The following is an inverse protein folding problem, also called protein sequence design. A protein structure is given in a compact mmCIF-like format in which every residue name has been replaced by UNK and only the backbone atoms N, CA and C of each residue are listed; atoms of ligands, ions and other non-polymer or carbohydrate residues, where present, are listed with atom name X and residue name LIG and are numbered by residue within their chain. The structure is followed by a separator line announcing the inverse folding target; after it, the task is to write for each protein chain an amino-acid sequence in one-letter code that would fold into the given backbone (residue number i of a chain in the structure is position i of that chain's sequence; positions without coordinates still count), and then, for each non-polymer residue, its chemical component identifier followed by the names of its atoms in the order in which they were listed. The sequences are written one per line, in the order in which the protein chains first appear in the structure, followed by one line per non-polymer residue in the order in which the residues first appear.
data_IF_810693066615
#
_entry.id   IF_810693066615
#
_cell.length_a   1.000
_cell.length_b   1.000
_cell.length_c   1.000
_cell.angle_alpha   90.00
_cell.angle_beta   90.00
_cell.angle_gamma   90.00
#
_symmetry.space_group_name_H-M   'P 1'
#
loop_
_entity.id
_entity.type
_entity.pdbx_description
1 polymer ?
#
# COMPACT_ATOMS: atom_id res chain seq x y z
N UNK A 1 15.10 -26.11 12.57
CA UNK A 1 16.28 -26.08 12.13
C UNK A 1 16.05 -24.55 13.02
N UNK A 2 16.77 -24.07 14.29
CA UNK A 2 17.01 -23.17 15.10
C UNK A 2 18.12 -22.39 14.64
N UNK A 3 18.32 -21.30 14.30
CA UNK A 3 19.27 -20.85 13.61
C UNK A 3 20.15 -19.87 14.54
N UNK A 4 21.17 -19.86 14.78
CA UNK A 4 22.04 -19.12 15.75
C UNK A 4 22.36 -18.08 15.64
N UNK A 5 21.27 -17.09 15.24
CA UNK A 5 21.08 -15.29 14.74
C UNK A 5 21.35 -14.91 16.58
N UNK A 6 22.15 -13.97 16.89
CA UNK A 6 21.45 -12.92 17.85
C UNK A 6 20.55 -12.26 17.87
N UNK A 7 20.15 -12.29 19.30
CA UNK A 7 18.93 -12.00 19.42
C UNK A 7 18.56 -10.60 19.16
N UNK A 8 19.70 -9.24 18.89
CA UNK A 8 19.54 -7.67 18.42
C UNK A 8 19.11 -8.33 16.96
N UNK A 9 19.36 -9.17 16.14
CA UNK A 9 19.31 -9.17 15.05
C UNK A 9 18.23 -9.46 14.58
N UNK A 10 17.71 -10.14 14.83
CA UNK A 10 15.94 -10.86 14.61
C UNK A 10 14.79 -9.61 14.47
N UNK A 11 14.96 -8.44 14.94
CA UNK A 11 14.25 -7.11 14.40
C UNK A 11 14.46 -6.55 13.11
N UNK A 12 16.10 -6.46 12.76
CA UNK A 12 16.21 -6.23 11.25
C UNK A 12 15.63 -7.37 10.32
N UNK A 13 16.13 -8.71 10.34
CA UNK A 13 15.40 -9.70 9.76
C UNK A 13 14.74 -9.66 9.42
N UNK A 14 13.79 -9.32 10.50
CA UNK A 14 12.11 -9.76 9.92
C UNK A 14 11.41 -8.24 9.29
N UNK A 15 12.49 -7.00 9.45
CA UNK A 15 12.84 -5.73 8.75
C UNK A 15 12.88 -6.04 7.13
N UNK A 16 14.03 -6.53 7.03
CA UNK A 16 14.49 -6.92 5.83
C UNK A 16 13.23 -8.21 5.22
N UNK A 17 12.45 -9.07 5.55
CA UNK A 17 11.74 -9.74 5.13
C UNK A 17 10.88 -9.35 4.67
N UNK A 18 9.72 -8.46 5.93
CA UNK A 18 8.94 -7.63 5.25
C UNK A 18 8.92 -6.73 4.20
N UNK A 19 10.22 -6.13 4.05
CA UNK A 19 10.49 -4.82 3.04
C UNK A 19 9.99 -5.90 1.51
N UNK A 20 11.29 -7.00 1.51
CA UNK A 20 11.09 -7.97 0.01
C UNK A 20 9.66 -8.75 -0.13
N UNK A 21 9.02 -8.72 1.00
CA UNK A 21 7.55 -9.24 0.45
C UNK A 21 6.73 -8.14 -0.20
N UNK A 22 7.03 -6.78 0.53
CA UNK A 22 6.12 -6.04 0.21
C UNK A 22 6.81 -5.58 -1.18
N UNK A 23 7.88 -5.32 -1.42
CA UNK A 23 8.38 -5.24 -2.54
C UNK A 23 7.97 -6.44 -4.13
N UNK A 24 7.58 -7.43 -3.48
CA UNK A 24 7.76 -8.49 -4.42
C UNK A 24 5.77 -8.40 -4.73
N UNK A 25 5.16 -7.94 -3.86
CA UNK A 25 3.58 -7.65 -3.80
C UNK A 25 3.34 -6.33 -4.95
N UNK A 26 4.34 -5.51 -4.55
CA UNK A 26 3.65 -4.62 -5.31
C UNK A 26 4.38 -4.40 -6.79
N UNK A 27 4.77 -5.53 -7.27
CA UNK A 27 4.49 -5.65 -8.97
C UNK A 27 2.70 -5.02 -9.25
N UNK A 28 2.18 -5.06 -9.07
CA UNK A 28 0.69 -4.16 -9.36
C UNK A 28 1.33 -3.29 -9.92
N UNK A 29 1.85 -2.04 -9.17
CA UNK A 29 2.41 -1.32 -9.88
C UNK A 29 2.78 -0.90 -10.89
N UNK A 30 3.28 -1.79 -11.29
CA UNK A 30 3.86 -2.18 -13.10
C UNK A 30 3.29 -2.82 -13.74
N UNK A 31 1.45 -3.00 -13.45
CA UNK A 31 0.70 -3.40 -14.10
C UNK A 31 0.61 -2.61 -15.51
N UNK A 32 0.81 -0.82 -15.84
CA UNK A 32 0.78 -0.08 -16.41
C UNK A 32 1.77 -0.47 -17.73
N UNK A 33 3.06 -1.09 -17.62
CA UNK A 33 3.69 -1.61 -18.51
C UNK A 33 3.41 -2.95 -19.22
N UNK A 34 2.78 -3.95 -17.99
CA UNK A 34 1.88 -5.07 -18.87
C UNK A 34 1.08 -4.97 -19.27
N UNK A 35 0.30 -3.95 -19.33
CA UNK A 35 -0.88 -3.74 -19.76
C UNK A 35 -1.20 -3.75 -21.51
N UNK A 36 -0.13 -2.96 -21.84
CA UNK A 36 0.38 -2.60 -23.28
C UNK A 36 0.30 -4.16 -23.84
N UNK A 37 1.18 -4.62 -23.56
CA UNK A 37 1.64 -6.18 -24.06
C UNK A 37 0.20 -6.96 -24.05
N UNK A 38 -0.33 -6.77 -22.86
CA UNK A 38 -1.68 -7.40 -22.55
C UNK A 38 -2.39 -7.59 -23.62
N UNK A 39 -2.43 -6.35 -24.05
CA UNK A 39 -3.79 -5.97 -24.61
C UNK A 39 -3.06 -6.31 -25.84
N UNK A 40 -2.24 -6.01 -26.92
CA UNK A 40 -1.72 -6.34 -27.94
C UNK A 40 -2.17 -7.95 -28.16
N UNK A 41 -1.59 -8.49 -26.75
CA UNK A 41 -1.72 -10.35 -26.97
C UNK A 41 -2.96 -10.76 -27.08
N UNK A 42 -4.25 -10.23 -26.68
CA UNK A 42 -5.64 -10.49 -26.70
C UNK A 42 -6.17 -10.03 -28.03
N UNK A 43 -5.44 -9.03 -28.56
CA UNK A 43 -6.31 -8.74 -29.80
C UNK A 43 -5.50 -9.29 -31.07
N UNK A 44 -4.17 -9.96 -31.10
CA UNK A 44 -3.57 -10.79 -31.64
C UNK A 44 -4.46 -12.05 -31.66
N UNK A 45 -4.75 -12.89 -30.89
CA UNK A 45 -5.51 -14.17 -30.42
C UNK A 45 -7.22 -13.54 -30.73
N UNK A 46 -7.51 -12.93 -31.19
CA UNK A 46 -8.93 -12.45 -32.25
C UNK A 46 -9.49 -12.13 -30.80
N UNK A 47 -9.33 -11.40 -29.96
CA UNK A 47 -10.27 -10.64 -29.00
C UNK A 47 -10.28 -9.51 -29.22
N UNK A 48 -11.69 -8.64 -29.14
CA UNK A 48 -12.05 -6.91 -29.36
C UNK A 48 -12.11 -6.80 -28.03
N UNK A 49 -10.53 -6.59 -27.84
CA UNK A 49 -10.39 -5.87 -26.48
C UNK A 49 -9.46 -4.67 -26.66
N UNK A 50 -9.76 -3.38 -25.73
CA UNK A 50 -9.16 -2.10 -25.91
C UNK A 50 -8.68 -1.77 -24.78
N UNK A 51 -7.19 -0.99 -25.06
CA UNK A 51 -6.29 -0.79 -23.69
C UNK A 51 -7.28 -0.43 -22.49
N UNK A 52 -8.39 0.01 -22.44
CA UNK A 52 -9.01 0.61 -21.31
C UNK A 52 -9.91 -0.61 -20.62
N UNK A 53 -9.99 -1.73 -21.45
CA UNK A 53 -11.04 -2.92 -21.44
C UNK A 53 -10.02 -3.42 -20.49
N UNK A 54 -8.51 -3.90 -20.89
CA UNK A 54 -7.62 -4.61 -20.15
C UNK A 54 -7.31 -4.04 -19.09
N UNK A 55 -7.14 -2.44 -18.84
CA UNK A 55 -7.17 -1.85 -17.91
C UNK A 55 -7.87 -2.03 -16.54
N UNK A 56 -9.67 -2.70 -17.10
CA UNK A 56 -10.18 -2.94 -15.61
C UNK A 56 -9.92 -4.13 -14.89
N UNK A 57 -8.55 -4.97 -15.29
CA UNK A 57 -8.02 -5.99 -14.49
C UNK A 57 -7.41 -5.55 -12.98
N UNK A 58 -6.80 -4.10 -13.37
CA UNK A 58 -5.83 -3.64 -12.34
C UNK A 58 -6.63 -3.00 -11.58
N UNK A 59 -8.15 -2.24 -11.62
CA UNK A 59 -9.29 -1.79 -10.80
C UNK A 59 -9.57 -2.69 -10.13
N UNK A 60 -10.00 -3.86 -11.04
CA UNK A 60 -10.74 -4.59 -10.53
C UNK A 60 -9.82 -5.66 -9.21
N UNK A 61 -8.65 -5.42 -9.35
CA UNK A 61 -7.46 -6.03 -8.36
C UNK A 61 -7.35 -5.21 -7.69
N UNK A 62 -7.32 -3.70 -7.37
CA UNK A 62 -7.85 -2.70 -6.51
C UNK A 62 -9.41 -2.97 -5.55
N UNK A 63 -10.26 -3.32 -6.21
CA UNK A 63 -11.69 -3.36 -5.37
C UNK A 63 -11.36 -4.44 -4.66
N UNK A 64 -10.94 -5.75 -5.19
CA UNK A 64 -10.87 -6.78 -4.47
C UNK A 64 -9.54 -7.30 -3.28
N UNK A 65 -8.44 -6.01 -3.33
CA UNK A 65 -8.19 -5.88 -2.20
C UNK A 65 -8.87 -4.98 -1.16
N UNK A 66 -9.36 -4.10 -1.61
CA UNK A 66 -10.36 -3.72 -0.66
C UNK A 66 -11.14 -4.58 0.22
N UNK A 67 -11.87 -5.06 -0.49
CA UNK A 67 -12.73 -6.45 -0.18
C UNK A 67 -12.23 -7.29 0.64
N UNK A 68 -10.66 -7.93 0.31
CA UNK A 68 -9.76 -9.07 1.13
C UNK A 68 -9.23 -8.57 2.56
N UNK A 69 -8.96 -6.90 2.52
CA UNK A 69 -8.31 -6.19 3.49
C UNK A 69 -9.26 -6.77 5.03
N UNK A 70 -10.85 -6.41 4.91
CA UNK A 70 -11.97 -6.26 5.16
C UNK A 70 -11.79 -7.84 6.12
N UNK A 71 -11.74 -9.07 5.22
CA UNK A 71 -11.66 -10.44 5.57
C UNK A 71 -10.28 -10.89 6.06
N UNK A 72 -9.54 -10.45 5.47
CA UNK A 72 -7.93 -10.69 6.19
C UNK A 72 -7.67 -10.53 7.86
N UNK A 73 -8.43 -9.57 8.02
CA UNK A 73 -8.30 -9.39 9.97
C UNK A 73 -9.09 -10.47 10.32
N UNK A 74 -10.12 -10.84 9.99
CA UNK A 74 -10.56 -12.31 10.84
C UNK A 74 -9.67 -13.09 10.51
N UNK A 75 -9.04 -13.74 9.43
CA UNK A 75 -8.42 -14.86 8.95
C UNK A 75 -6.91 -15.00 9.58
N UNK A 76 -6.37 -13.37 10.23
CA UNK A 76 -4.88 -13.48 10.48
C UNK A 76 -5.49 -13.82 12.24
N UNK A 77 -6.55 -13.42 12.48
CA UNK A 77 -6.63 -13.75 14.09
C UNK A 77 -6.84 -15.31 14.66
N UNK A 78 -7.96 -15.71 13.29
CA UNK A 78 -8.17 -17.61 13.38
C UNK A 78 -6.86 -18.48 12.87
N UNK A 79 -6.04 -17.86 11.80
CA UNK A 79 -4.94 -18.94 11.90
C UNK A 79 -3.97 -18.89 11.96
N UNK A 80 -3.74 -17.46 12.33
CA UNK A 80 -2.29 -17.23 12.66
C UNK A 80 -1.38 -16.26 11.96
N UNK A 81 -0.51 -15.11 12.01
CA UNK A 81 0.31 -14.45 10.68
C UNK A 81 1.22 -15.27 9.78
N UNK A 82 1.31 -16.12 10.66
CA UNK A 82 2.81 -16.93 10.05
C UNK A 82 1.88 -18.44 8.33
N UNK A 83 0.40 -19.04 8.81
CA UNK A 83 -0.12 -19.74 8.08
C UNK A 83 -0.59 -18.78 6.87
N UNK A 84 -1.19 -17.61 7.35
CA UNK A 84 -1.84 -16.92 6.66
C UNK A 84 -1.01 -16.15 5.81
N UNK A 85 0.36 -15.60 5.77
CA UNK A 85 1.07 -14.91 5.07
C UNK A 85 1.32 -16.21 3.74
N UNK A 86 1.56 -17.16 4.07
CA UNK A 86 2.45 -18.66 3.36
C UNK A 86 1.05 -19.01 2.63
N UNK A 87 -0.14 -18.59 3.23
CA UNK A 87 -1.42 -19.78 2.13
C UNK A 87 -1.36 -18.67 1.23
N UNK A 88 -1.73 -17.05 1.60
CA UNK A 88 -1.07 -15.93 0.31
C UNK A 88 -0.32 -15.75 -0.55
N UNK A 89 0.64 -16.36 -0.07
CA UNK A 89 1.97 -16.50 -1.12
C UNK A 89 1.75 -17.47 -2.22
N UNK A 90 1.11 -18.38 -1.92
CA UNK A 90 0.52 -19.75 -2.54
C UNK A 90 -0.44 -19.39 -3.64
N UNK A 91 -0.98 -18.66 -3.01
CA UNK A 91 -2.84 -18.38 -3.72
C UNK A 91 -2.10 -16.82 -4.85
N UNK A 92 -1.51 -15.99 -4.63
CA UNK A 92 -0.84 -15.26 -5.51
C UNK A 92 0.06 -16.41 -6.81
N UNK A 93 1.14 -17.06 -5.58
CA UNK A 93 1.49 -17.91 -6.95
C UNK A 93 0.44 -18.65 -7.93
N UNK A 94 -0.32 -19.36 -7.42
CA UNK A 94 -1.81 -20.28 -7.87
C UNK A 94 -2.20 -18.78 -9.23
N UNK A 95 -2.51 -17.59 -8.71
CA UNK A 95 -3.56 -16.44 -9.62
C UNK A 95 -2.24 -16.37 -10.72
N UNK A 96 -0.79 -16.22 -10.45
CA UNK A 96 -0.07 -15.84 -12.02
C UNK A 96 -0.06 -16.85 -12.77
N UNK A 97 0.40 -18.00 -11.88
CA UNK A 97 0.46 -19.38 -12.88
C UNK A 97 -0.80 -19.89 -13.76
N UNK A 98 -1.70 -19.22 -12.88
CA UNK A 98 -3.22 -19.51 -14.23
C UNK A 98 -3.62 -18.53 -14.87
N UNK A 99 -2.87 -17.07 -15.11
CA UNK A 99 -2.65 -16.19 -15.91
C UNK A 99 -1.82 -16.55 -16.40
N UNK A 100 -0.83 -17.05 -16.70
CA UNK A 100 -0.16 -17.68 -17.74
C UNK A 100 -0.95 -18.74 -18.80
N UNK A 101 -1.39 -20.07 -18.14
CA UNK A 101 -2.13 -20.88 -18.96
C UNK A 101 -3.09 -20.14 -19.59
N UNK A 102 -3.90 -19.12 -19.13
CA UNK A 102 -5.26 -18.56 -19.57
C UNK A 102 -5.16 -17.44 -20.16
N UNK A 103 -3.94 -17.08 -20.62
CA UNK A 103 -3.95 -15.51 -21.14
C UNK A 103 -4.00 -15.38 -22.56
N UNK A 104 -4.67 -16.33 -23.23
CA UNK A 104 -5.66 -16.29 -24.33
C UNK A 104 -7.12 -15.59 -24.46
N UNK A 105 -7.66 -15.46 -22.82
CA UNK A 105 -8.83 -15.21 -22.57
C UNK A 105 -9.03 -14.14 -21.59
N UNK A 106 -9.64 -12.63 -21.99
CA UNK A 106 -9.80 -11.32 -21.32
C UNK A 106 -10.08 -12.01 -19.80
N UNK A 107 -11.54 -12.61 -19.97
CA UNK A 107 -12.40 -13.04 -18.81
C UNK A 107 -11.16 -13.80 -17.92
N UNK A 108 -10.84 -14.98 -18.13
CA UNK A 108 -9.64 -15.91 -17.38
C UNK A 108 -8.72 -15.04 -16.24
N UNK A 109 -8.03 -13.55 -17.28
CA UNK A 109 -7.36 -12.71 -16.68
C UNK A 109 -7.64 -11.91 -15.45
N UNK A 110 -9.28 -11.64 -16.06
CA UNK A 110 -10.33 -10.60 -15.13
C UNK A 110 -10.40 -10.94 -13.53
N UNK A 111 -10.32 -13.16 -13.87
CA UNK A 111 -10.85 -13.71 -12.78
C UNK A 111 -9.37 -13.84 -12.01
N UNK A 112 -8.36 -14.52 -12.46
CA UNK A 112 -6.93 -14.89 -11.56
C UNK A 112 -6.01 -13.34 -11.33
N UNK A 113 -5.94 -12.58 -12.49
CA UNK A 113 -5.31 -11.56 -12.29
C UNK A 113 -6.25 -10.42 -11.50
N UNK A 114 -7.04 -10.27 -11.45
CA UNK A 114 -7.68 -9.36 -11.12
C UNK A 114 -8.25 -10.22 -9.70
N UNK A 115 -9.38 -11.01 -9.46
CA UNK A 115 -9.83 -11.36 -8.29
C UNK A 115 -8.99 -12.25 -7.21
N UNK A 116 -8.28 -13.19 -7.51
CA UNK A 116 -7.89 -14.41 -7.17
C UNK A 116 -6.52 -13.74 -6.61
N UNK A 117 -5.46 -12.82 -7.37
CA UNK A 117 -4.26 -11.87 -7.18
C UNK A 117 -5.28 -10.81 -5.90
N UNK A 118 -5.70 -10.36 -6.14
CA UNK A 118 -6.38 -9.40 -5.31
C UNK A 118 -6.93 -9.81 -3.68
N UNK A 119 -7.58 -10.56 -3.90
CA UNK A 119 -7.94 -11.77 -2.48
C UNK A 119 -6.57 -11.79 -2.02
N UNK A 120 -5.66 -12.28 -2.67
CA UNK A 120 -4.58 -13.37 -1.74
C UNK A 120 -3.54 -11.52 -1.53
N UNK A 121 -3.92 -10.84 -2.14
CA UNK A 121 -2.62 -9.35 -1.79
C UNK A 121 -3.45 -8.60 -0.55
N UNK A 122 -5.24 -8.42 -0.88
CA UNK A 122 -5.29 -8.51 0.53
C UNK A 122 -5.15 -8.46 1.75
N UNK A 123 -5.83 -9.98 1.85
CA UNK A 123 -5.73 -10.40 3.26
C UNK A 123 -4.36 -10.32 3.55
N UNK A 124 -2.96 -10.65 2.96
CA UNK A 124 -1.78 -10.34 3.73
C UNK A 124 -0.93 -9.05 3.48
N UNK A 125 -1.33 -8.09 2.85
CA UNK A 125 -1.32 -6.30 2.86
C UNK A 125 -0.65 -5.91 4.58
N UNK A 126 -2.04 -6.31 5.59
CA UNK A 126 -1.26 -6.18 6.98
C UNK A 126 -0.21 -6.80 7.46
N UNK A 127 -0.14 -7.73 6.87
CA UNK A 127 0.77 -8.85 7.87
C UNK A 127 2.45 -8.76 8.22
N UNK A 128 2.97 -8.14 7.14
CA UNK A 128 4.40 -7.67 7.29
C UNK A 128 4.57 -6.44 7.95
N UNK A 129 3.59 -5.64 7.92
CA UNK A 129 3.35 -4.55 8.54
C UNK A 129 3.24 -4.89 10.41
N UNK A 130 2.25 -5.56 10.71
CA UNK A 130 1.80 -5.89 11.98
C UNK A 130 3.33 -6.75 12.55
N UNK A 131 3.96 -7.61 11.69
CA UNK A 131 4.70 -8.65 12.34
C UNK A 131 6.17 -7.59 12.93
N UNK A 132 6.47 -6.45 11.67
CA UNK A 132 7.43 -5.59 11.93
C UNK A 132 6.86 -4.46 13.55
N UNK A 133 5.67 -4.03 13.84
CA UNK A 133 5.72 -3.02 14.64
C UNK A 133 5.59 -4.12 16.47
N UNK A 134 5.36 -5.57 15.91
CA UNK A 134 5.62 -6.42 16.94
C UNK A 134 7.29 -6.04 17.93
N UNK A 135 8.48 -5.79 16.75
CA UNK A 135 9.63 -5.61 16.94
C UNK A 135 10.21 -4.37 17.48
N UNK A 136 9.26 -3.68 16.68
CA UNK A 136 9.80 -1.95 16.78
C UNK A 136 8.62 -1.50 17.30
N UNK A 137 9.11 -1.19 18.92
CA UNK A 137 7.82 0.04 19.78
C UNK A 137 8.38 1.50 19.34
N UNK A 138 9.25 2.16 19.31
CA UNK A 138 9.86 3.01 19.20
C UNK A 138 9.64 4.37 18.39
N UNK A 139 10.50 3.36 17.10
CA UNK A 139 10.62 4.18 15.57
C UNK A 139 9.30 3.27 14.59
N UNK A 140 8.12 3.44 15.24
CA UNK A 140 6.83 2.96 13.70
C UNK A 140 6.88 3.82 12.84
N UNK A 141 6.88 4.56 13.16
CA UNK A 141 6.49 5.49 11.47
C UNK A 141 7.76 5.70 10.52
N UNK A 142 9.11 4.87 10.97
CA UNK A 142 10.23 5.30 10.36
C UNK A 142 10.22 3.78 9.88
N UNK A 143 9.66 3.04 10.48
CA UNK A 143 9.41 1.30 9.82
C UNK A 143 8.53 1.16 9.08
N UNK A 144 7.77 1.67 8.98
CA UNK A 144 6.40 1.51 8.47
C UNK A 144 7.05 2.24 6.57
N UNK A 145 7.22 3.70 6.91
CA UNK A 145 7.63 4.13 5.69
C UNK A 145 8.94 3.42 5.17
N UNK A 146 9.91 2.75 5.60
CA UNK A 146 10.73 1.80 4.67
C UNK A 146 9.92 0.73 4.60
N UNK A 147 8.64 0.14 5.27
CA UNK A 147 8.29 -1.56 4.66
C UNK A 147 7.22 -0.71 3.40
N UNK A 148 6.58 0.41 3.35
CA UNK A 148 5.86 0.78 2.42
C UNK A 148 6.54 1.49 1.20
N UNK A 149 7.93 1.87 1.62
CA UNK A 149 8.44 2.39 0.35
C UNK A 149 8.91 1.08 -0.75
N UNK A 150 9.57 -0.01 -0.01
CA UNK A 150 9.28 -1.27 -1.05
C UNK A 150 8.19 -1.30 -1.99
N UNK A 151 6.83 -1.13 -1.83
CA UNK A 151 5.79 -1.23 -2.55
C UNK A 151 6.09 -0.39 -3.68
N UNK A 152 6.23 0.72 -3.41
CA UNK A 152 6.62 1.81 -4.39
C UNK A 152 8.27 1.68 -5.16
N UNK A 153 8.92 1.30 -4.73
CA UNK A 153 9.96 0.56 -5.30
C UNK A 153 10.13 -0.16 -6.72
N UNK A 154 9.11 -1.06 -6.40
CA UNK A 154 8.88 -2.28 -7.25
C UNK A 154 9.04 -2.25 -8.49
N UNK A 155 7.80 -1.17 -8.91
CA UNK A 155 7.91 -0.86 -10.47
C UNK A 155 9.22 -0.65 -11.22
N UNK A 156 10.20 -0.13 -10.41
CA UNK A 156 11.54 -0.10 -11.13
C UNK A 156 12.29 -1.23 -11.24
N UNK A 157 11.77 -2.00 -10.51
CA UNK A 157 12.75 -3.39 -10.67
C UNK A 157 12.07 -4.07 -11.74
N UNK A 158 10.50 -4.33 -11.57
CA UNK A 158 9.71 -5.51 -12.34
C UNK A 158 9.29 -4.48 -13.76
N UNK A 159 9.17 -3.14 -13.94
CA UNK A 159 9.26 -2.78 -15.33
C UNK A 159 10.21 -2.90 -16.30
N UNK A 160 11.57 -2.62 -16.31
CA UNK A 160 12.69 -2.74 -17.01
C UNK A 160 12.96 -4.76 -17.20
N UNK A 161 12.67 -5.06 -15.65
CA UNK A 161 12.65 -6.47 -16.02
C UNK A 161 11.41 -7.41 -16.96
N UNK A 162 10.20 -6.75 -17.03
CA UNK A 162 8.90 -6.89 -18.09
C UNK A 162 9.64 -6.70 -19.41
N UNK A 163 10.05 -5.30 -19.66
CA UNK A 163 10.33 -5.15 -20.41
C UNK A 163 10.86 -5.75 -21.18
N UNK A 164 12.40 -6.22 -20.81
CA UNK A 164 13.63 -7.12 -21.40
C UNK A 164 13.04 -8.60 -21.16
N UNK A 165 11.83 -9.48 -20.40
CA UNK A 165 12.00 -10.07 -21.30
C UNK A 165 10.66 -10.33 -22.28
N UNK A 166 10.09 -9.49 -22.45
CA UNK A 166 8.82 -9.55 -23.62
C UNK A 166 9.45 -8.97 -24.88
N UNK A 167 10.00 -7.30 -24.59
CA UNK A 167 10.38 -7.05 -26.40
C UNK A 167 12.27 -6.89 -25.80
N UNK A 168 12.88 -7.85 -25.99
CA UNK A 168 14.42 -7.96 -25.54
C UNK A 168 15.27 -7.20 -27.30
N UNK A 169 14.18 -6.97 -28.18
CA UNK A 169 15.00 -6.09 -29.13
C UNK A 169 14.17 -5.05 -29.68
N UNK A 170 13.84 -4.56 -28.62
CA UNK A 170 12.82 -2.93 -28.34
C UNK A 170 12.29 -2.85 -29.52
N UNK A 171 10.92 -3.49 -29.52
CA UNK A 171 10.38 -3.33 -30.88
C UNK A 171 9.68 -1.98 -30.77
N UNK A 172 9.35 -1.19 -31.47
CA UNK A 172 7.81 0.11 -30.99
C UNK A 172 7.10 -0.57 -31.73
N UNK A 173 6.07 -0.20 -30.54
CA UNK A 173 4.45 -0.23 -30.70
C UNK A 173 4.05 0.61 -32.16
N UNK A 174 3.23 0.19 -32.71
CA UNK A 174 2.79 0.48 -33.93
C UNK A 174 1.67 0.99 -33.93
N UNK A 175 1.51 2.21 -34.62
CA UNK A 175 0.10 3.08 -34.28
C UNK A 175 -0.76 2.33 -35.18
N UNK A 176 -1.92 2.00 -34.30
CA UNK A 176 -3.12 1.41 -35.23
C UNK A 176 -3.37 2.46 -35.62
N UNK A 177 -3.80 2.41 -36.85
CA UNK A 177 -4.58 3.19 -38.13
C UNK A 177 -5.86 2.98 -37.45
N UNK A 178 -6.39 4.10 -36.81
CA UNK A 178 -7.52 4.25 -36.20
C UNK A 178 -8.72 3.37 -37.02
N UNK A 179 -9.42 2.60 -36.01
CA UNK A 179 -10.65 1.84 -36.67
C UNK A 179 -11.06 2.51 -37.88
N UNK A 180 -11.97 2.33 -38.84
CA UNK A 180 -12.60 3.66 -39.73
C UNK A 180 -13.78 4.17 -39.09
N UNK A 181 -13.80 4.13 -38.04
CA UNK A 181 -15.16 4.69 -37.03
C UNK A 181 -14.41 6.08 -36.51
N UNK A 182 -12.80 6.33 -36.53
CA UNK A 182 -12.45 7.60 -35.47
C UNK A 182 -12.52 6.86 -34.31
N UNK A 183 -11.75 5.48 -33.69
CA UNK A 183 -11.48 5.23 -32.70
C UNK A 183 -10.16 6.09 -31.95
N UNK A 184 -10.13 6.41 -30.78
CA UNK A 184 -8.77 6.70 -30.18
C UNK A 184 -7.53 6.26 -30.60
N UNK A 185 -6.55 6.98 -31.19
CA UNK A 185 -5.18 6.11 -31.69
C UNK A 185 -4.47 6.05 -30.85
N UNK A 186 -4.86 4.17 -30.57
CA UNK A 186 -3.78 3.45 -29.02
C UNK A 186 -3.01 2.75 -30.24
N UNK A 187 -1.29 2.78 -29.50
CA UNK A 187 -0.31 1.90 -30.09
C UNK A 187 -0.50 0.14 -29.95
N UNK A 188 -0.29 -0.81 -30.40
CA UNK A 188 -0.20 -1.67 -29.81
C UNK A 188 1.21 -2.70 -30.81
N UNK A 189 1.88 -3.47 -30.36
CA UNK A 189 2.62 -4.33 -30.62
C UNK A 189 2.09 -5.71 -31.51
N UNK A 190 1.93 -5.90 -32.82
CA UNK A 190 2.01 -6.66 -34.32
C UNK A 190 2.92 -7.81 -33.94
N UNK A 191 4.33 -7.47 -33.38
CA UNK A 191 5.32 -9.04 -33.26
C UNK A 191 4.61 -9.90 -33.32
N UNK A 192 4.98 -10.73 -34.04
CA UNK A 192 3.98 -12.77 -32.92
C UNK A 192 5.62 -13.03 -31.85
N UNK A 193 6.61 -12.88 -32.06
CA UNK A 193 7.68 -12.89 -31.38
C UNK A 193 7.58 -12.44 -29.69
N UNK A 194 7.05 -10.87 -29.84
CA UNK A 194 6.97 -10.68 -28.90
C UNK A 194 5.87 -10.86 -27.68
N UNK A 195 4.83 -10.80 -28.88
CA UNK A 195 3.33 -11.02 -27.99
C UNK A 195 3.14 -12.89 -27.93
N UNK A 196 4.51 -13.76 -28.41
CA UNK A 196 4.50 -15.26 -27.68
C UNK A 196 4.98 -15.56 -26.42
N UNK A 197 6.03 -14.26 -25.97
CA UNK A 197 6.44 -14.25 -25.24
C UNK A 197 5.94 -13.85 -23.37
N UNK A 198 4.56 -13.43 -23.50
CA UNK A 198 3.47 -12.80 -22.62
C UNK A 198 3.19 -13.83 -21.49
N UNK A 199 2.74 -15.19 -22.06
CA UNK A 199 2.26 -16.30 -21.41
C UNK A 199 3.60 -16.78 -20.33
N UNK A 200 4.94 -16.76 -21.10
CA UNK A 200 5.85 -17.34 -20.69
C UNK A 200 6.36 -16.11 -19.02
N UNK A 201 6.50 -14.45 -19.65
CA UNK A 201 6.52 -13.66 -18.61
C UNK A 201 5.59 -14.13 -17.04
N UNK A 202 4.57 -14.10 -17.44
CA UNK A 202 3.61 -14.63 -16.41
C UNK A 202 3.72 -15.23 -15.78
N UNK A 203 4.27 -16.61 -16.30
CA UNK A 203 4.97 -17.95 -15.58
C UNK A 203 6.22 -17.21 -14.96
N UNK A 204 7.02 -16.68 -15.21
CA UNK A 204 8.42 -16.00 -14.66
C UNK A 204 8.19 -15.49 -13.45
N UNK A 205 7.17 -14.63 -13.62
CA UNK A 205 6.60 -13.88 -12.15
C UNK A 205 5.79 -14.49 -11.42
N UNK A 206 5.29 -15.83 -11.71
CA UNK A 206 4.56 -16.71 -10.58
C UNK A 206 5.88 -17.09 -9.76
N UNK A 207 6.79 -17.84 -10.50
CA UNK A 207 8.12 -18.47 -9.65
C UNK A 207 8.54 -17.56 -8.74
N UNK A 208 8.98 -16.06 -9.23
CA UNK A 208 9.63 -15.13 -8.71
C UNK A 208 8.89 -14.57 -7.41
N UNK A 209 7.59 -14.92 -7.51
CA UNK A 209 6.53 -14.95 -6.46
C UNK A 209 6.46 -16.02 -5.45
N UNK A 210 6.58 -17.13 -5.88
CA UNK A 210 7.06 -18.23 -4.96
C UNK A 210 8.34 -18.38 -4.38
N UNK A 211 9.37 -17.96 -4.65
CA UNK A 211 10.27 -18.02 -4.56
C UNK A 211 10.47 -16.68 -3.11
N UNK A 212 10.92 -15.49 -3.91
CA UNK A 212 10.64 -14.14 -3.40
C UNK A 212 9.78 -14.02 -2.26
N UNK A 213 8.76 -14.47 -2.23
CA UNK A 213 7.25 -14.14 -1.70
C UNK A 213 7.60 -15.14 -0.48
N UNK A 214 7.67 -16.36 -0.68
CA UNK A 214 7.79 -17.66 0.20
C UNK A 214 8.83 -17.45 1.28
N UNK A 215 10.08 -16.96 0.87
CA UNK A 215 11.56 -16.26 1.52
C UNK A 215 11.40 -14.84 2.29
N UNK A 216 10.51 -14.28 1.43
CA UNK A 216 10.35 -12.46 2.06
C UNK A 216 8.93 -12.91 3.66
N UNK A 217 8.12 -13.85 3.33
CA UNK A 217 7.14 -14.06 4.42
C UNK A 217 7.97 -15.33 5.35
N UNK A 218 8.77 -15.96 4.86
CA UNK A 218 9.53 -16.88 6.26
C UNK A 218 10.22 -16.18 7.12
N UNK A 219 10.98 -14.84 6.41
CA UNK A 219 11.71 -14.22 7.25
C UNK A 219 10.79 -12.69 8.25
N UNK A 220 9.80 -12.57 7.46
CA UNK A 220 8.94 -11.67 7.79
C UNK A 220 8.41 -12.07 9.36
N UNK A 221 8.10 -13.79 9.39
CA UNK A 221 7.13 -14.31 10.60
C UNK A 221 8.13 -14.73 11.11
N UNK A 222 9.33 -14.21 11.50
CA UNK A 222 10.31 -14.85 12.49
C UNK A 222 10.15 -14.38 13.52
N UNK A 223 9.65 -14.94 14.65
CA UNK A 223 9.10 -14.39 15.77
C UNK A 223 10.27 -14.87 16.73
N UNK A 224 11.02 -13.69 17.17
CA UNK A 224 11.74 -13.80 18.84
C UNK A 224 10.92 -14.53 19.50
N UNK A 225 10.79 -16.14 19.74
CA UNK A 225 10.31 -16.84 20.91
C UNK A 225 10.92 -16.33 22.59
N UNK A 226 10.67 -15.10 22.96
CA UNK A 226 10.38 -14.29 23.91
C UNK A 226 9.96 -15.34 24.85
N UNK A 227 11.04 -15.86 26.06
CA UNK A 227 10.07 -16.37 27.34
C UNK A 227 9.09 -15.56 28.31
N UNK A 228 8.05 -14.84 27.45
CA UNK A 228 7.30 -13.88 28.00
C UNK A 228 5.76 -14.84 28.49
N UNK A 229 5.85 -16.19 28.28
CA UNK A 229 5.08 -17.05 28.68
C UNK A 229 5.29 -16.86 29.95
N UNK A 230 6.38 -16.91 31.06
CA UNK A 230 6.48 -17.06 32.33
C UNK A 230 5.91 -15.61 32.74
N UNK A 231 5.47 -14.79 32.18
CA UNK A 231 5.08 -13.27 33.29
C UNK A 231 3.85 -13.21 33.15
N UNK A 232 3.08 -14.04 31.97
CA UNK A 232 1.70 -14.11 32.54
C UNK A 232 1.10 -15.02 33.36
N UNK A 233 1.50 -15.93 33.48
CA UNK A 233 1.10 -16.99 34.83
C UNK A 233 1.69 -17.03 36.22
N UNK A 234 2.35 -15.71 36.77
CA UNK A 234 2.62 -15.47 37.75
C UNK A 234 2.01 -14.33 38.12
N UNK A 235 0.94 -13.50 37.37
CA UNK A 235 0.28 -12.55 37.76
C UNK A 235 -1.04 -13.05 38.30
N UNK A 236 -1.61 -14.25 38.05
CA UNK A 236 -2.90 -14.14 38.08
C UNK A 236 -3.30 -15.00 39.61
N UNK A 237 -2.94 -15.26 40.58
CA UNK A 237 -2.79 -16.22 41.67
C UNK A 237 -3.13 -15.77 42.86
N UNK A 238 -3.61 -13.63 43.02
CA UNK A 238 -4.30 -13.59 44.08
C UNK A 238 -5.24 -12.55 43.51
N UNK A 239 -6.63 -12.64 44.46
CA UNK A 239 -7.71 -12.15 44.36
C UNK A 239 -8.70 -13.16 44.06
N UNK A 240 -8.97 -13.44 44.67
CA UNK A 240 -10.63 -14.15 45.02
C UNK A 240 -12.00 -12.73 44.73
N UNK A 241 -12.87 -13.74 44.13
CA UNK A 241 -14.46 -13.12 44.21
C UNK A 241 -14.42 -11.62 44.61
N UNK A 242 -15.03 -11.07 43.62
CA UNK A 242 -16.30 -10.59 43.52
C UNK A 242 -17.20 -10.26 42.12
N UNK A 243 -18.56 -10.40 42.27
CA UNK A 243 -19.89 -10.19 40.85
C UNK A 243 -19.75 -9.45 39.64
N UNK A 244 -19.69 -9.85 38.72
CA UNK A 244 -20.59 -9.16 37.72
C UNK A 244 -21.14 -7.74 37.11
N UNK A 245 -20.59 -7.13 36.29
CA UNK A 245 -21.90 -6.59 35.38
C UNK A 245 -21.36 -6.22 34.20
N UNK A 246 -21.66 -6.08 32.93
CA UNK A 246 -21.73 -6.14 31.16
C UNK A 246 -21.22 -4.87 30.61
N UNK A 247 -20.63 -5.72 29.08
CA UNK A 247 -20.38 -4.72 28.56
C UNK A 247 -20.67 -3.24 28.02
N UNK A 248 -19.80 -1.88 27.72
CA UNK A 248 -20.15 -1.26 27.27
C UNK A 248 -18.82 -0.20 27.36
N UNK A 249 -18.02 -0.07 26.95
CA UNK A 249 -16.32 0.40 26.97
C UNK A 249 -15.99 0.89 25.32
N UNK A 250 -16.35 0.40 24.60
CA UNK A 250 -15.57 0.66 23.18
C UNK A 250 -15.77 1.58 22.14
N UNK A 251 -17.49 2.20 22.40
CA UNK A 251 -17.68 3.54 21.71
C UNK A 251 -17.56 5.06 21.79
N UNK A 252 -16.16 5.49 22.84
CA UNK A 252 -16.15 6.68 23.10
C UNK A 252 -14.69 7.06 22.88
N UNK A 253 -14.43 6.82 21.73
CA UNK A 253 -13.10 6.99 21.19
C UNK A 253 -13.23 8.15 19.86
N UNK A 254 -14.13 7.91 19.22
CA UNK A 254 -14.57 8.38 17.92
C UNK A 254 -15.86 9.33 17.55
N UNK A 255 -15.91 9.95 18.89
CA UNK A 255 -16.62 11.05 18.64
C UNK A 255 -16.37 12.28 19.84
N UNK A 256 -15.01 12.61 19.78
CA UNK A 256 -14.42 13.52 20.20
C UNK A 256 -13.06 14.36 18.91
N UNK A 257 -13.71 14.04 18.01
CA UNK A 257 -13.03 14.79 17.02
C UNK A 257 -13.57 15.66 15.86
N UNK A 258 -15.02 15.28 15.82
CA UNK A 258 -16.10 16.03 15.24
C UNK A 258 -16.70 16.99 15.93
N UNK A 259 -16.17 17.67 16.62
CA UNK A 259 -17.05 19.01 17.68
C UNK A 259 -15.93 19.99 17.71
N UNK A 260 -15.31 20.97 16.77
CA UNK A 260 -15.22 22.05 16.28
C UNK A 260 -15.05 22.17 15.15
N UNK A 261 -16.14 22.45 14.38
CA UNK A 261 -16.97 23.22 13.55
C UNK A 261 -18.24 23.90 14.17
N UNK A 262 -18.08 25.75 14.53
CA UNK A 262 -19.02 26.35 14.68
C UNK A 262 -19.37 26.43 13.19
N UNK A 263 -21.23 26.65 12.84
CA UNK A 263 -21.51 27.09 11.88
C UNK A 263 -22.15 28.60 11.99
N UNK A 264 -21.35 29.58 10.48
CA UNK A 264 -22.25 30.77 10.76
C UNK A 264 -23.21 30.75 10.50
N UNK A 265 -23.59 32.11 11.87
CA UNK A 265 -25.17 32.62 11.75
C UNK A 265 -25.19 33.79 11.19
N UNK A 266 -26.65 33.42 10.35
CA UNK A 266 -26.62 34.77 9.62
C UNK A 266 -27.71 35.82 10.53
N UNK A 267 -27.19 36.98 10.90
CA UNK A 267 -28.21 37.93 11.57
C UNK A 267 -28.25 39.10 10.08
N UNK A 268 -29.40 38.95 9.82
CA UNK A 268 -30.41 40.12 9.23
C UNK A 268 -30.76 41.15 9.71
N UNK A 269 -30.40 42.47 9.79
CA UNK A 269 -30.85 44.27 10.12
C UNK A 269 -30.32 44.57 8.91
N UNK A 270 -31.55 45.79 8.52
CA UNK A 270 -31.60 46.57 7.58
C UNK A 270 -30.50 47.79 7.43
N UNK A 271 -30.16 48.27 6.37
CA UNK A 271 -30.52 49.38 5.71
C UNK A 271 -30.22 50.61 5.95
N UNK A 272 -28.78 51.18 5.50
CA UNK A 272 -28.16 52.74 5.18
C UNK A 272 -27.26 52.86 4.47
N UNK A 273 -27.42 52.96 3.13
CA UNK A 273 -26.44 53.79 2.84
C UNK A 273 -24.96 54.55 2.78
N UNK A 274 -23.46 54.31 1.76
CA UNK A 274 -22.76 55.35 1.28
C UNK A 274 -21.84 54.82 1.60
N UNK A 275 -20.96 54.33 0.90
CA UNK A 275 -19.55 54.22 0.27
C UNK A 275 -19.26 55.82 0.16
N UNK A 276 -18.16 56.22 1.12
CA UNK A 276 -16.75 57.11 0.59
C UNK A 276 -16.06 57.13 2.00
N UNK A 277 -14.46 57.46 0.84
CA UNK A 277 -13.39 57.98 1.82
C UNK A 277 -12.84 57.24 2.75
N UNK A 278 -11.44 56.80 2.55
CA UNK A 278 -9.92 56.76 2.80
C UNK A 278 -9.62 57.76 4.00
N UNK A 279 -9.58 57.33 5.08
CA UNK A 279 -7.97 57.99 5.94
C UNK A 279 -7.84 57.18 7.21
N UNK A 280 -6.72 56.65 7.56
CA UNK A 280 -6.32 56.08 9.03
C UNK A 280 -6.19 54.60 9.12
N UNK A 281 -5.32 54.00 8.61
CA UNK A 281 -4.69 52.88 8.79
C UNK A 281 -3.03 52.53 9.19
N UNK A 282 -2.43 54.13 8.94
CA UNK A 282 -1.40 54.63 9.04
C UNK A 282 -0.32 54.63 10.63
N UNK A 283 -1.37 54.81 11.86
CA UNK A 283 -0.91 54.96 13.18
C UNK A 283 -0.66 53.74 14.10
N UNK A 284 -1.10 53.13 13.81
CA UNK A 284 -0.56 51.43 14.74
C UNK A 284 -0.14 50.70 14.37
N UNK A 285 1.19 50.75 13.38
CA UNK A 285 1.95 49.81 13.15
C UNK A 285 3.50 49.95 13.50
N UNK A 286 4.02 51.09 13.77
CA UNK A 286 4.82 52.31 14.26
C UNK A 286 4.93 51.88 15.85
N UNK A 287 3.86 52.15 16.77
CA UNK A 287 3.65 51.96 17.61
C UNK A 287 4.05 50.73 18.33
N UNK A 288 3.58 49.48 17.88
CA UNK A 288 4.00 47.92 18.39
C UNK A 288 5.02 47.47 18.00
N UNK A 289 5.75 48.18 17.18
CA UNK A 289 7.14 48.03 16.92
C UNK A 289 7.97 48.27 17.26
N UNK A 290 7.99 49.81 17.93
CA UNK A 290 8.80 50.46 19.12
C UNK A 290 8.92 49.76 20.62
N UNK A 291 7.87 48.83 20.68
CA UNK A 291 7.62 48.67 22.31
C UNK A 291 8.67 46.95 22.07
N UNK A 292 8.25 46.08 20.56
CA UNK A 292 9.30 44.71 20.92
C UNK A 292 10.88 45.43 21.04
N UNK A 293 11.47 46.10 20.64
CA UNK A 293 12.88 46.65 20.47
C UNK A 293 13.49 47.34 21.78
N UNK A 294 13.00 47.79 22.71
CA UNK A 294 12.80 48.20 23.75
C UNK A 294 13.27 47.65 25.12
N UNK A 295 12.49 46.33 24.70
CA UNK A 295 12.29 45.12 25.79
C UNK A 295 13.71 44.42 25.70
N UNK A 296 14.08 44.27 23.96
CA UNK A 296 15.58 43.42 24.06
C UNK A 296 16.76 43.97 24.13
N UNK A 297 16.90 45.53 24.69
CA UNK A 297 18.21 46.11 25.25
C UNK A 297 18.09 46.16 26.32
N UNK A 298 17.50 45.39 27.72
CA UNK A 298 17.34 45.64 29.04
C UNK A 298 18.15 44.42 29.44
N UNK A 299 17.83 43.41 29.41
CA UNK A 299 18.31 42.05 29.93
C UNK A 299 19.39 41.66 28.82
N UNK A 300 20.51 42.19 28.41
CA UNK A 300 21.41 41.97 27.77
C UNK A 300 22.82 42.48 28.61
N UNK A 301 22.96 43.26 29.66
CA UNK A 301 23.94 43.99 30.48
C UNK A 301 23.75 43.92 31.94
N UNK A 302 24.28 42.69 32.26
CA UNK A 302 24.48 42.52 33.71
C UNK A 302 25.52 40.91 33.96
N UNK A 303 26.39 40.15 33.49
CA UNK A 303 27.16 39.55 33.62
C UNK A 303 28.72 39.55 32.91
N UNK A 304 29.47 40.36 33.29
CA UNK A 304 30.71 41.35 33.75
C UNK A 304 31.32 41.94 34.63
N UNK A 305 31.75 41.56 35.36
CA UNK A 305 32.77 42.96 36.26
C UNK A 305 32.62 42.30 37.87
#
# INVERSE_FOLDING_TARGET
MTAILPQRAIPYVVLTGAFLYNLNIGIINSYGNLNIYLTSYLRHKGQNVTYRDVSFIYELTVIMLGVSMLIGNVVQKKLGERTTILTCCFTIFVSFYLSSLYAHSYFMLCLFMGGLYGLGYGISFTIPLSCTYKHFKKNRGLVSGIVISAISLSPFLYCPLQTLLINRNNVLPVESSGDSNGGPRERYFEDPHVLGRIPHVLFIQSVIFLIFGTFGAFFATMEVRGDNEKQLTCGNLDVGNKKSKPLDAQDRSLTDVERNDEPMGIITEKNKGNQNDVTNEGDNLGSRLAKSFKKKKKNGSSVEG
#
